data_IF_725530617680
#
_entry.id   IF_725530617680
#
_cell.length_a   1.000
_cell.length_b   1.000
_cell.length_c   1.000
_cell.angle_alpha   90.00
_cell.angle_beta   90.00
_cell.angle_gamma   90.00
#
_symmetry.space_group_name_H-M   'P 1'
#
loop_
_entity.id
_entity.type
_entity.pdbx_description
1 polymer ?
#
# COMPACT_ATOMS: atom_id res chain seq x y z
N UNK A 1 7.28 0.03 12.74
CA UNK A 1 7.27 -1.53 12.23
C UNK A 1 7.63 -1.12 10.77
N UNK A 2 8.26 -2.30 10.03
CA UNK A 2 8.22 -1.88 8.66
C UNK A 2 7.31 -2.64 8.06
N UNK A 3 5.98 -2.20 8.14
CA UNK A 3 4.87 -3.41 6.83
C UNK A 3 4.96 -3.20 5.76
N UNK A 4 5.58 -2.06 5.04
CA UNK A 4 5.61 -1.79 3.89
C UNK A 4 6.59 -3.03 3.62
N UNK A 5 5.98 -3.59 1.59
CA UNK A 5 6.70 -4.25 0.98
C UNK A 5 6.60 -3.76 -0.57
N UNK A 6 8.00 -3.74 -1.27
CA UNK A 6 8.16 -3.29 -2.44
C UNK A 6 7.62 -4.12 -3.48
N UNK A 7 6.77 -4.27 -4.08
CA UNK A 7 6.27 -4.71 -5.49
C UNK A 7 6.97 -4.23 -6.56
N UNK A 8 6.30 -5.05 -7.77
CA UNK A 8 7.15 -3.95 -9.37
C UNK A 8 6.08 -2.75 -9.40
N UNK A 9 5.14 -3.01 -9.22
CA UNK A 9 4.16 -1.70 -9.89
C UNK A 9 3.28 -1.28 -8.51
N UNK A 10 3.36 -1.67 -7.35
CA UNK A 10 2.44 -1.41 -5.92
C UNK A 10 3.25 -1.59 -4.77
N UNK A 11 3.12 -1.08 -3.69
CA UNK A 11 3.27 -1.42 -2.86
C UNK A 11 2.45 -2.75 -1.67
N UNK A 12 2.98 -3.49 -0.95
CA UNK A 12 2.18 -3.97 -0.43
C UNK A 12 1.97 -4.11 1.38
N UNK A 13 1.10 -4.32 2.38
CA UNK A 13 1.14 -3.96 3.61
C UNK A 13 1.25 -5.62 3.90
N UNK A 14 2.19 -5.95 5.14
CA UNK A 14 2.16 -6.90 5.62
C UNK A 14 1.51 -7.65 6.70
N UNK A 15 0.38 -8.04 6.54
CA UNK A 15 -0.71 -8.20 7.29
C UNK A 15 -0.08 -8.80 9.25
N UNK A 16 0.86 -9.40 9.29
CA UNK A 16 1.40 -9.78 10.10
C UNK A 16 2.17 -8.97 11.22
N UNK A 17 2.47 -7.71 10.40
CA UNK A 17 3.53 -6.52 10.93
C UNK A 17 2.99 -5.71 11.11
N UNK A 18 1.93 -5.32 10.67
CA UNK A 18 1.13 -4.25 10.60
C UNK A 18 0.40 -4.60 12.32
N UNK A 19 0.62 -3.30 12.69
CA UNK A 19 -0.42 -3.05 13.93
C UNK A 19 -1.52 -2.45 13.95
N UNK A 20 -2.25 -1.85 13.08
CA UNK A 20 -3.51 -1.24 12.63
C UNK A 20 -3.28 0.22 13.46
N UNK A 21 -1.95 0.99 13.41
CA UNK A 21 -1.91 2.21 14.06
C UNK A 21 -2.73 3.46 12.75
N UNK A 22 -2.93 3.12 12.19
CA UNK A 22 -3.60 4.01 11.13
C UNK A 22 -2.92 5.49 10.53
N UNK A 23 -1.90 5.06 10.58
CA UNK A 23 -0.93 6.20 10.26
C UNK A 23 -0.36 6.61 8.98
N UNK A 24 -0.84 5.78 8.27
CA UNK A 24 -0.15 5.51 6.73
C UNK A 24 -1.67 6.07 6.20
N UNK A 25 -2.82 6.39 6.54
CA UNK A 25 -3.66 6.45 5.85
C UNK A 25 -3.80 8.07 5.68
N UNK A 26 -3.50 8.82 6.09
CA UNK A 26 -3.52 10.15 5.56
C UNK A 26 -2.30 10.53 4.82
N UNK A 27 -1.24 9.96 4.94
CA UNK A 27 -0.16 10.06 4.39
C UNK A 27 -0.20 9.31 2.85
N UNK A 28 -0.92 8.93 2.27
CA UNK A 28 -1.16 8.37 1.02
C UNK A 28 -1.68 9.00 0.04
N UNK A 29 -0.96 9.60 -1.09
CA UNK A 29 -1.81 10.61 -1.65
C UNK A 29 -2.88 10.38 -2.88
N UNK A 30 -3.20 9.02 -2.84
CA UNK A 30 -4.26 8.51 -3.68
C UNK A 30 -4.69 7.68 -3.34
N UNK A 31 -5.33 8.23 -1.81
CA UNK A 31 -6.13 7.81 -0.23
C UNK A 31 -6.26 6.04 -0.68
N UNK A 32 -5.16 5.11 -1.30
CA UNK A 32 -5.39 3.83 -1.16
C UNK A 32 -5.33 2.72 -0.13
N UNK A 33 -5.00 3.08 0.98
CA UNK A 33 -4.61 2.80 1.94
C UNK A 33 -6.07 2.33 3.38
N UNK A 34 -6.60 1.42 3.11
CA UNK A 34 -7.67 1.07 4.13
C UNK A 34 -7.55 -0.11 5.06
N UNK A 35 -7.86 0.23 6.35
CA UNK A 35 -8.48 -1.43 7.36
C UNK A 35 -9.35 -2.34 6.72
N UNK A 36 -9.08 -3.54 6.57
CA UNK A 36 -9.27 -4.72 6.06
C UNK A 36 -11.06 -4.80 6.22
N UNK A 37 -11.51 -4.05 7.71
CA UNK A 37 -12.80 -4.34 7.55
C UNK A 37 -13.66 -3.01 6.87
N UNK A 38 -12.74 -2.01 6.39
CA UNK A 38 -13.24 -0.61 5.33
C UNK A 38 -12.96 -1.01 4.05
N UNK A 39 -12.25 -1.70 3.32
CA UNK A 39 -12.02 -2.18 2.10
C UNK A 39 -13.03 -2.40 1.50
N UNK A 40 -13.32 -1.38 0.46
CA UNK A 40 -14.37 -1.03 -0.76
C UNK A 40 -14.70 -2.49 -1.16
N UNK A 41 -16.52 -3.12 -1.48
CA UNK A 41 -16.02 -4.53 -2.18
C UNK A 41 -15.53 -5.01 -3.01
N UNK A 42 -15.38 -3.82 -4.29
CA UNK A 42 -14.71 -3.79 -5.42
C UNK A 42 -12.95 -4.06 -5.16
N UNK A 43 -12.72 -3.70 -4.78
CA UNK A 43 -11.65 -3.90 -3.78
C UNK A 43 -11.02 -5.69 -2.84
N UNK A 44 -11.69 -5.55 -2.26
CA UNK A 44 -11.80 -6.94 -1.26
C UNK A 44 -10.99 -8.03 -1.96
N UNK A 45 -10.54 -8.40 -3.13
CA UNK A 45 -9.34 -9.22 -3.24
C UNK A 45 -8.00 -8.75 -3.22
N UNK A 46 -7.48 -7.44 -2.92
CA UNK A 46 -6.12 -6.95 -2.20
C UNK A 46 -5.92 -7.18 -0.98
N UNK A 47 -7.22 -7.72 -0.13
CA UNK A 47 -7.06 -8.10 1.66
C UNK A 47 -5.72 -9.03 1.34
N UNK A 48 -6.04 -10.39 0.14
CA UNK A 48 -5.99 -11.60 0.08
C UNK A 48 -4.45 -11.69 -0.74
N UNK A 49 -4.35 -11.07 -1.78
CA UNK A 49 -3.37 -9.97 -2.56
C UNK A 49 -1.63 -9.28 -1.72
N UNK A 50 -2.29 -8.54 -1.06
CA UNK A 50 -1.47 -8.09 0.32
C UNK A 50 -0.60 -9.05 0.93
N UNK A 51 -1.65 -9.89 1.98
CA UNK A 51 -0.93 -10.82 2.54
C UNK A 51 -0.01 -11.89 1.70
N UNK A 52 -0.37 -12.54 0.57
CA UNK A 52 0.19 -13.34 -0.42
C UNK A 52 1.24 -13.03 -0.92
N UNK A 53 1.63 -11.60 -1.49
CA UNK A 53 2.76 -10.90 -1.93
C UNK A 53 3.64 -10.30 -1.15
N UNK A 54 3.07 -9.80 0.13
CA UNK A 54 4.12 -9.03 0.93
C UNK A 54 5.24 -10.19 1.55
N UNK A 55 4.88 -11.38 1.57
CA UNK A 55 5.86 -12.43 2.24
C UNK A 55 7.22 -12.60 1.12
N UNK A 56 6.43 -12.25 -0.63
CA UNK A 56 7.54 -12.39 -1.36
C UNK A 56 8.87 -11.13 -1.71
N UNK A 57 8.05 -9.72 -1.53
CA UNK A 57 8.64 -8.83 -1.66
C UNK A 57 9.83 -8.18 -0.38
N UNK A 58 10.89 -7.45 -1.47
CA UNK A 58 11.36 -7.12 -0.06
C UNK A 58 11.12 -5.93 0.65
N UNK A 59 11.12 -5.73 1.76
CA UNK A 59 10.84 -4.63 2.84
C UNK A 59 11.44 -3.20 2.47
N UNK A 60 10.64 -2.29 2.14
CA UNK A 60 10.99 -0.88 1.98
C UNK A 60 11.00 -0.10 3.00
N UNK A 61 12.05 1.02 3.25
CA UNK A 61 12.02 1.31 4.50
C UNK A 61 12.00 2.99 4.22
N UNK A 62 13.27 3.44 3.14
CA UNK A 62 13.06 4.52 2.99
C UNK A 62 11.71 4.89 1.70
N UNK A 63 11.42 6.16 1.29
CA UNK A 63 10.48 6.86 0.25
C UNK A 63 11.43 6.92 -0.86
N UNK A 64 10.72 6.14 -1.79
CA UNK A 64 11.08 6.35 -3.36
C UNK A 64 10.77 7.39 -3.91
N UNK A 65 11.49 7.91 -5.37
CA UNK A 65 10.29 8.38 -6.11
C UNK A 65 9.06 7.66 -6.87
N UNK A 66 7.90 8.12 -7.04
CA UNK A 66 7.30 7.30 -7.37
C UNK A 66 7.04 7.00 -8.66
N UNK A 67 6.71 5.79 -9.15
CA UNK A 67 6.51 5.50 -10.46
C UNK A 67 5.81 6.25 -11.55
N UNK A 68 5.39 7.20 -11.16
CA UNK A 68 4.84 8.09 -12.24
C UNK A 68 5.33 8.24 -13.78
N UNK A 69 4.10 7.92 -14.34
CA UNK A 69 4.38 7.40 -15.65
C UNK A 69 3.35 8.77 -16.72
N UNK A 70 3.66 8.89 -17.88
CA UNK A 70 2.89 9.86 -19.08
C UNK A 70 1.61 9.50 -18.41
N UNK A 71 0.38 10.21 -17.85
CA UNK A 71 -1.08 10.16 -17.88
C UNK A 71 -1.43 9.54 -16.60
N UNK A 72 -0.69 9.58 -15.71
CA UNK A 72 -0.79 9.74 -13.84
C UNK A 72 -1.43 11.24 -13.79
N UNK A 73 -2.35 11.67 -13.30
CA UNK A 73 -3.26 12.69 -13.23
C UNK A 73 -2.08 13.26 -12.08
N UNK A 74 -1.79 14.59 -12.12
CA UNK A 74 -1.53 15.51 -11.14
C UNK A 74 -2.42 16.15 -10.43
N UNK A 75 -2.48 15.23 -9.34
CA UNK A 75 -2.99 15.73 -8.24
C UNK A 75 -1.98 16.65 -7.63
N UNK A 76 -1.94 17.84 -7.96
CA UNK A 76 -1.01 19.00 -7.22
C UNK A 76 -2.31 19.32 -6.17
N UNK A 77 -2.64 18.53 -5.18
CA UNK A 77 -3.53 18.97 -3.82
C UNK A 77 -4.82 19.11 -4.41
#
# INVERSE_FOLDING_TARGET
MEAFREGTDCLYIEPSVCIDCNKCRPECPVEAIYPDYEVPTVWHGWISENAQKAKHSPVILDVKVPLKKEGCVDLEY
#
